data_IF_174750673167
#
_entry.id   IF_174750673167
#
_cell.length_a   1.000
_cell.length_b   1.000
_cell.length_c   1.000
_cell.angle_alpha   90.00
_cell.angle_beta   90.00
_cell.angle_gamma   90.00
#
_symmetry.space_group_name_H-M   'P 1'
#
loop_
_entity.id
_entity.type
_entity.pdbx_description
1 polymer ?
#
# COMPACT_ATOMS: atom_id res chain seq x y z
N UNK A 1 23.18 -0.75 6.76
CA UNK A 1 21.64 -0.45 6.50
C UNK A 1 20.50 -1.43 6.82
N UNK A 2 19.97 -1.48 7.38
CA UNK A 2 18.34 -2.15 7.83
C UNK A 2 17.47 -2.03 6.49
N UNK A 3 16.99 -3.14 5.44
CA UNK A 3 16.23 -3.45 4.87
C UNK A 3 14.94 -2.80 5.52
N UNK A 4 13.94 -1.64 4.75
CA UNK A 4 12.56 -1.77 5.76
C UNK A 4 11.53 -2.46 5.12
N UNK A 5 11.33 -2.38 3.61
CA UNK A 5 10.28 -3.27 2.50
C UNK A 5 10.97 -2.92 1.44
N UNK A 6 10.46 -3.96 0.43
CA UNK A 6 10.54 -3.77 -0.60
C UNK A 6 9.47 -3.77 -1.92
N UNK A 7 9.70 -2.97 -2.99
CA UNK A 7 8.53 -2.27 -3.86
C UNK A 7 8.82 -3.15 -5.01
N UNK A 8 8.19 -4.51 -5.03
CA UNK A 8 8.07 -5.28 -6.05
C UNK A 8 7.38 -5.70 -6.70
N UNK A 9 6.80 -4.98 -8.46
CA UNK A 9 5.66 -5.04 -8.85
C UNK A 9 5.44 -6.57 -9.37
N UNK A 10 6.60 -7.12 -9.99
CA UNK A 10 6.40 -8.67 -10.44
C UNK A 10 6.17 -8.61 -11.89
N UNK A 11 5.96 -7.36 -12.36
CA UNK A 11 5.56 -7.32 -13.87
C UNK A 11 6.27 -7.22 -14.55
N UNK A 12 7.78 -8.45 -14.41
CA UNK A 12 8.44 -8.30 -15.07
C UNK A 12 9.00 -10.64 -15.38
N UNK A 13 9.97 -10.78 -16.36
CA UNK A 13 10.37 -11.67 -16.23
C UNK A 13 12.00 -12.02 -15.76
N UNK A 14 12.12 -12.79 -14.41
CA UNK A 14 13.07 -12.76 -13.76
C UNK A 14 14.49 -12.90 -14.80
N UNK A 15 14.63 -13.91 -15.55
CA UNK A 15 15.66 -13.83 -16.44
C UNK A 15 15.86 -12.63 -17.50
N UNK A 16 14.88 -11.50 -17.67
CA UNK A 16 15.55 -10.03 -18.22
C UNK A 16 16.68 -9.78 -17.66
N UNK A 17 17.38 -8.91 -18.61
CA UNK A 17 18.65 -8.03 -17.99
C UNK A 17 18.04 -6.99 -16.76
N UNK A 18 19.09 -6.74 -16.11
CA UNK A 18 18.81 -5.77 -14.68
C UNK A 18 19.80 -4.67 -15.44
N UNK A 19 18.51 -3.25 -15.27
CA UNK A 19 19.38 -1.89 -15.12
C UNK A 19 19.14 -1.71 -13.92
N UNK A 20 20.55 -1.09 -13.02
CA UNK A 20 20.38 -0.67 -11.53
C UNK A 20 20.60 0.75 -11.87
N UNK A 21 19.87 1.03 -10.94
CA UNK A 21 20.37 2.82 -10.22
C UNK A 21 20.20 3.32 -8.66
N UNK A 22 21.23 3.02 -8.07
CA UNK A 22 20.62 3.55 -6.45
C UNK A 22 20.73 4.66 -6.11
N UNK A 23 19.67 5.32 -5.27
CA UNK A 23 19.86 6.80 -4.51
C UNK A 23 20.14 7.01 -2.94
N UNK A 24 20.38 8.09 -3.13
CA UNK A 24 19.95 7.98 -1.67
C UNK A 24 19.58 9.82 -0.87
N UNK A 25 19.07 9.80 -0.10
CA UNK A 25 17.96 10.47 0.33
C UNK A 25 18.17 10.75 2.01
N UNK A 26 17.57 12.50 1.77
CA UNK A 26 18.08 13.54 3.51
C UNK A 26 16.49 12.96 4.04
N UNK A 27 16.41 12.62 5.46
CA UNK A 27 15.67 12.76 6.46
C UNK A 27 16.03 14.24 7.24
N UNK A 28 15.39 15.08 6.52
CA UNK A 28 15.95 16.57 6.92
C UNK A 28 14.72 17.19 8.29
N UNK A 29 14.94 16.68 9.25
CA UNK A 29 13.66 17.20 10.23
C UNK A 29 14.14 18.47 11.53
N UNK A 30 13.00 19.55 11.22
CA UNK A 30 13.21 20.74 11.84
C UNK A 30 14.00 20.65 13.24
N UNK A 31 13.68 19.68 14.05
CA UNK A 31 13.79 19.29 15.28
C UNK A 31 15.35 18.84 15.70
N UNK A 32 16.29 19.47 16.84
CA UNK A 32 17.29 19.08 17.18
C UNK A 32 17.41 17.88 17.50
N UNK A 33 16.64 17.12 18.60
CA UNK A 33 16.06 15.81 18.55
C UNK A 33 15.51 14.78 17.87
N UNK A 34 15.91 13.84 17.08
CA UNK A 34 15.95 13.06 16.23
C UNK A 34 15.30 11.33 16.88
N UNK A 35 14.24 11.44 17.95
CA UNK A 35 13.75 10.21 18.41
C UNK A 35 12.02 9.73 17.71
N UNK A 36 12.19 8.54 17.28
CA UNK A 36 11.22 7.60 16.78
C UNK A 36 10.58 7.05 17.66
N UNK A 37 9.27 7.15 17.53
CA UNK A 37 8.42 7.81 16.21
C UNK A 37 8.21 9.32 16.61
N UNK A 38 8.14 10.25 15.25
CA UNK A 38 8.23 11.24 15.38
C UNK A 38 6.29 11.63 15.56
N UNK A 39 6.02 12.96 16.18
CA UNK A 39 4.90 13.34 15.75
C UNK A 39 4.38 13.58 14.03
N UNK A 40 2.91 13.16 14.33
CA UNK A 40 2.26 14.10 12.92
C UNK A 40 2.50 15.36 12.74
N UNK A 41 2.76 15.80 13.66
CA UNK A 41 2.63 17.73 13.06
C UNK A 41 4.48 18.22 13.28
N UNK A 42 5.67 16.91 13.71
CA UNK A 42 6.56 17.96 13.36
C UNK A 42 6.76 17.80 11.89
N UNK A 43 7.55 19.02 11.73
CA UNK A 43 7.87 19.61 10.91
C UNK A 43 9.17 18.94 9.72
N UNK A 44 9.11 18.43 8.48
CA UNK A 44 10.35 17.49 8.31
C UNK A 44 10.15 18.83 6.43
N UNK A 45 11.53 19.03 5.97
CA UNK A 45 12.17 19.39 4.92
C UNK A 45 12.05 19.02 3.91
N UNK A 46 11.05 18.98 2.94
CA UNK A 46 10.87 18.25 1.24
C UNK A 46 11.28 19.36 0.45
N UNK A 47 11.21 18.25 -0.75
CA UNK A 47 11.24 18.71 -2.12
C UNK A 47 9.74 18.67 -2.17
N UNK A 48 9.27 19.65 -3.04
CA UNK A 48 7.52 20.16 -3.11
C UNK A 48 7.46 19.87 -5.20
N UNK A 49 7.24 18.95 -5.80
CA UNK A 49 7.06 19.58 -7.04
C UNK A 49 6.02 19.72 -7.65
N UNK A 50 6.13 21.46 -7.26
CA UNK A 50 4.79 22.26 -7.52
C UNK A 50 3.84 21.68 -8.96
N UNK A 51 4.32 21.55 -9.70
CA UNK A 51 3.97 21.11 -11.24
C UNK A 51 3.01 20.11 -10.91
N UNK A 52 3.23 19.30 -10.47
CA UNK A 52 2.52 17.88 -9.97
C UNK A 52 1.75 17.72 -9.20
N UNK A 53 1.98 18.57 -7.65
CA UNK A 53 1.66 18.09 -6.59
C UNK A 53 1.72 17.29 -5.56
N UNK A 54 2.95 16.86 -5.39
CA UNK A 54 3.49 16.15 -4.69
C UNK A 54 4.56 16.07 -3.67
N UNK A 55 4.91 15.94 -2.82
CA UNK A 55 6.44 15.59 -1.47
C UNK A 55 7.17 14.45 -1.83
N UNK A 56 8.29 14.60 -2.16
CA UNK A 56 9.59 13.67 -2.16
C UNK A 56 10.83 14.29 -0.60
N UNK A 57 11.61 12.95 -0.42
CA UNK A 57 12.62 13.37 -0.17
C UNK A 57 13.47 14.16 -0.82
N UNK A 58 14.53 14.95 -0.48
CA UNK A 58 15.81 15.57 -0.92
C UNK A 58 16.82 14.64 -1.68
N UNK A 59 17.03 14.54 -2.27
CA UNK A 59 18.04 13.36 -3.27
C UNK A 59 17.33 12.66 -4.27
N UNK A 60 18.59 12.23 -5.20
CA UNK A 60 18.87 11.72 -6.18
C UNK A 60 19.70 10.08 -6.48
N UNK A 61 19.82 10.09 -7.66
CA UNK A 61 20.54 8.99 -8.43
C UNK A 61 22.23 8.79 -7.66
N UNK A 62 22.70 8.21 -7.64
CA UNK A 62 24.33 7.96 -7.19
C UNK A 62 24.81 7.58 -8.30
N UNK A 63 26.23 8.45 -8.79
CA UNK A 63 26.76 8.14 -9.85
C UNK A 63 27.26 6.94 -9.96
N UNK A 64 27.99 6.10 -11.01
CA UNK A 64 29.24 5.50 -10.91
C UNK A 64 30.71 6.55 -10.30
N UNK A 65 31.09 5.10 -9.43
CA UNK A 65 32.49 5.27 -8.37
C UNK A 65 31.90 6.84 -7.21
N UNK A 66 30.87 7.23 -7.13
CA UNK A 66 30.73 7.76 -6.25
C UNK A 66 30.12 7.32 -4.56
N UNK A 67 30.67 7.76 -3.65
CA UNK A 67 30.02 7.52 -2.45
C UNK A 67 28.52 8.20 -2.50
N UNK A 68 27.93 6.97 -1.36
CA UNK A 68 26.64 7.14 -0.93
C UNK A 68 26.46 8.44 -0.14
N UNK A 69 27.05 8.80 0.60
CA UNK A 69 26.86 9.86 1.45
C UNK A 69 27.48 11.08 0.82
N UNK A 70 28.24 11.03 -0.27
CA UNK A 70 28.59 12.31 -1.61
C UNK A 70 27.34 12.44 -2.01
N UNK A 71 26.81 11.74 -2.65
CA UNK A 71 25.57 11.64 -3.46
C UNK A 71 24.27 12.25 -2.60
N UNK A 72 24.07 11.94 -1.61
CA UNK A 72 23.50 12.91 -0.76
C UNK A 72 23.45 14.38 -0.18
N UNK A 73 25.29 14.47 -0.25
CA UNK A 73 25.07 15.87 0.36
C UNK A 73 24.89 16.59 -1.01
N UNK A 74 25.60 16.12 -2.23
CA UNK A 74 25.11 17.15 -3.84
C UNK A 74 23.81 16.98 -3.71
N UNK A 75 23.23 16.32 -3.76
CA UNK A 75 21.68 15.89 -4.43
C UNK A 75 20.68 16.89 -3.05
N UNK A 76 21.23 16.25 -2.29
CA UNK A 76 20.19 17.59 -1.40
C UNK A 76 20.65 19.21 -1.18
N UNK A 77 22.30 19.75 -1.63
CA UNK A 77 22.37 20.68 -2.05
C UNK A 77 21.89 20.97 -3.57
N UNK A 78 22.06 20.44 -4.61
CA UNK A 78 21.37 20.62 -5.82
C UNK A 78 19.81 20.97 -5.58
N UNK A 79 19.02 20.33 -5.20
CA UNK A 79 17.71 20.57 -5.41
C UNK A 79 16.77 21.10 -3.90
N UNK A 80 17.78 21.60 -2.95
CA UNK A 80 17.27 22.34 -2.18
C UNK A 80 18.01 23.39 -1.62
N UNK A 81 19.25 23.71 -2.26
CA UNK A 81 19.67 24.84 -1.46
C UNK A 81 20.66 24.42 -0.19
N UNK A 82 19.97 23.47 0.35
CA UNK A 82 20.87 23.29 1.82
C UNK A 82 21.98 22.72 2.20
N UNK A 83 22.77 23.46 2.24
CA UNK A 83 24.77 22.55 3.28
C UNK A 83 24.22 21.45 4.08
N UNK A 84 24.31 19.89 3.87
CA UNK A 84 24.02 18.96 5.21
C UNK A 84 25.54 18.63 5.72
N UNK A 85 25.28 18.96 7.01
CA UNK A 85 26.39 18.97 7.69
C UNK A 85 27.01 16.92 7.75
N UNK A 86 27.81 16.65 7.09
CA UNK A 86 28.27 15.64 7.04
C UNK A 86 28.29 14.63 8.08
N UNK A 87 28.92 15.29 9.37
CA UNK A 87 29.33 14.62 10.98
C UNK A 87 27.64 13.91 11.36
N UNK A 88 27.00 14.68 10.70
CA UNK A 88 25.47 14.36 11.71
C UNK A 88 24.73 13.20 10.79
N UNK A 89 25.01 12.81 9.83
CA UNK A 89 24.24 11.94 9.15
C UNK A 89 24.22 10.59 9.70
N UNK A 90 23.56 9.99 9.89
CA UNK A 90 22.89 8.63 10.26
C UNK A 90 21.83 7.93 9.70
N UNK A 91 22.32 7.14 9.28
CA UNK A 91 21.45 5.51 8.48
C UNK A 91 20.20 5.69 9.08
N UNK A 92 18.69 5.69 8.65
CA UNK A 92 17.92 5.04 8.85
C UNK A 92 17.41 3.56 8.19
N UNK A 93 17.45 3.32 6.89
CA UNK A 93 17.48 2.46 6.34
C UNK A 93 17.41 2.52 4.96
N UNK A 94 17.04 1.35 3.86
CA UNK A 94 16.76 1.18 3.12
C UNK A 94 15.61 0.84 2.08
N UNK A 95 15.20 1.09 0.69
CA UNK A 95 13.97 -0.03 0.55
C UNK A 95 14.63 -0.46 -0.83
N UNK A 96 14.27 -1.15 -0.98
CA UNK A 96 14.70 -1.77 -2.78
C UNK A 96 12.96 -1.74 -3.53
N UNK A 97 13.37 -1.20 -5.06
CA UNK A 97 12.68 -1.46 -5.75
C UNK A 97 12.75 -2.01 -7.30
N UNK A 98 11.71 -2.76 -7.00
CA UNK A 98 11.70 -4.01 -8.79
C UNK A 98 10.28 -3.80 -9.41
N UNK A 99 10.44 -3.44 -11.33
CA UNK A 99 9.67 -3.13 -11.83
C UNK A 99 10.34 -3.48 -13.23
N UNK A 100 9.13 -3.74 -14.41
CA UNK A 100 9.69 -3.42 -15.60
C UNK A 100 10.08 -1.92 -15.85
N UNK A 101 11.63 -2.10 -16.55
CA UNK A 101 11.61 -1.02 -16.89
C UNK A 101 10.89 -0.13 -17.72
N UNK A 102 10.56 1.26 -17.51
CA UNK A 102 10.06 2.46 -18.87
C UNK A 102 10.73 2.65 -20.09
N UNK A 103 12.17 2.21 -20.27
CA UNK A 103 13.34 2.89 -21.12
C UNK A 103 14.00 1.76 -22.26
N UNK A 104 13.80 0.37 -21.42
CA UNK A 104 14.22 -0.87 -22.50
C UNK A 104 13.66 -2.18 -21.88
N UNK A 105 12.92 -2.49 -23.27
CA UNK A 105 12.47 -3.53 -23.27
C UNK A 105 13.01 -4.72 -22.60
N UNK A 106 12.48 -5.51 -22.09
CA UNK A 106 13.04 -7.24 -21.58
C UNK A 106 14.40 -6.78 -20.68
N UNK A 107 13.17 -5.84 -19.73
CA UNK A 107 15.01 -4.88 -18.38
C UNK A 107 14.25 -4.88 -17.50
N UNK A 108 14.55 -5.62 -16.37
CA UNK A 108 14.04 -4.73 -15.09
C UNK A 108 14.59 -4.03 -14.87
N UNK A 109 14.01 -2.83 -14.36
CA UNK A 109 14.59 -1.65 -13.50
C UNK A 109 14.84 -2.15 -11.73
N UNK A 110 16.13 -2.01 -11.51
CA UNK A 110 16.39 -2.30 -9.97
C UNK A 110 16.99 -1.40 -9.44
N UNK A 111 16.09 -0.54 -8.21
CA UNK A 111 16.98 0.25 -7.27
C UNK A 111 17.26 0.41 -5.63
N UNK A 112 18.03 -0.03 -4.97
CA UNK A 112 18.00 0.51 -3.65
C UNK A 112 18.12 2.18 -3.28
N UNK A 113 17.24 2.62 -2.34
CA UNK A 113 17.09 4.27 -1.65
C UNK A 113 17.76 3.98 -0.51
N UNK A 114 18.88 4.85 -0.26
CA UNK A 114 19.32 4.92 1.02
C UNK A 114 18.92 6.10 1.79
N UNK A 115 18.38 6.03 2.82
CA UNK A 115 17.29 6.80 3.26
C UNK A 115 18.60 7.33 4.75
N UNK A 116 18.45 8.80 5.03
CA UNK A 116 19.98 8.99 6.09
C UNK A 116 19.15 10.24 6.98
N UNK A 117 18.76 10.21 7.50
CA UNK A 117 19.15 11.50 9.03
C UNK A 117 19.78 12.20 8.75
N UNK A 118 19.75 13.50 8.11
CA UNK A 118 20.58 14.47 8.39
C UNK A 118 20.56 16.18 9.16
N UNK A 119 21.40 17.01 9.21
CA UNK A 119 21.20 18.09 9.80
C UNK A 119 22.07 19.01 8.42
N UNK A 120 21.76 20.27 8.49
CA UNK A 120 22.00 21.17 7.95
C UNK A 120 22.00 22.61 8.72
N UNK A 121 22.82 23.51 7.85
CA UNK A 121 23.28 24.49 8.19
C UNK A 121 22.02 25.36 7.48
N UNK A 122 22.01 26.86 8.99
CA UNK A 122 20.95 27.42 8.86
C UNK A 122 21.34 28.89 7.65
N UNK A 123 22.14 28.78 6.46
CA UNK A 123 22.43 29.46 5.25
C UNK A 123 22.00 28.27 4.72
N UNK A 124 20.47 28.48 3.45
CA UNK A 124 20.44 27.99 2.16
C UNK A 124 20.63 29.17 0.67
N UNK A 125 21.48 28.20 0.11
CA UNK A 125 22.05 28.64 -1.18
C UNK A 125 21.04 28.71 -2.69
N UNK A 126 21.48 28.93 -3.95
CA UNK A 126 20.88 28.69 -4.34
C UNK A 126 20.50 27.21 -4.97
N UNK A 127 19.11 26.99 -5.38
CA UNK A 127 19.35 25.20 -6.11
C UNK A 127 20.08 25.46 -7.41
N UNK A 128 20.12 24.28 -7.55
CA UNK A 128 21.14 23.72 -9.47
C UNK A 128 19.93 22.58 -10.04
N UNK A 129 19.03 22.91 -9.79
CA UNK A 129 17.74 22.04 -10.44
C UNK A 129 18.55 21.49 -12.60
N UNK A 130 18.05 20.14 -12.43
CA UNK A 130 18.01 19.60 -13.86
C UNK A 130 16.95 20.06 -14.33
N UNK A 131 16.64 19.58 -15.48
CA UNK A 131 15.81 20.41 -16.61
C UNK A 131 14.49 19.60 -16.05
N UNK A 132 14.45 18.30 -16.02
CA UNK A 132 13.07 17.65 -15.14
C UNK A 132 12.94 18.46 -13.83
N UNK A 133 13.88 18.46 -13.05
CA UNK A 133 13.74 19.41 -11.92
C UNK A 133 12.88 20.90 -12.28
N UNK A 134 13.28 21.27 -12.87
CA UNK A 134 13.32 22.79 -13.12
C UNK A 134 11.48 22.42 -13.76
N UNK A 135 11.19 21.73 -14.72
CA UNK A 135 9.95 21.42 -15.59
C UNK A 135 8.87 20.73 -14.81
N UNK A 136 9.17 20.01 -13.07
CA UNK A 136 8.74 19.91 -11.98
C UNK A 136 8.30 20.72 -11.39
N UNK A 137 9.28 21.93 -11.32
CA UNK A 137 8.90 22.89 -10.58
C UNK A 137 9.29 22.74 -8.96
N UNK A 138 10.31 21.92 -8.53
CA UNK A 138 11.11 21.63 -7.42
C UNK A 138 11.33 23.16 -6.64
N UNK A 139 10.63 22.52 -5.29
CA UNK A 139 10.82 24.12 -4.69
C UNK A 139 10.95 23.06 -2.74
N UNK A 140 11.76 23.78 -2.13
CA UNK A 140 12.30 23.32 -0.46
C UNK A 140 10.64 23.98 -0.29
N UNK A 141 10.23 23.07 0.84
CA UNK A 141 9.26 23.42 1.66
C UNK A 141 9.10 22.61 3.01
N UNK A 142 8.77 23.48 4.17
CA UNK A 142 8.77 22.82 5.33
C UNK A 142 7.53 22.43 6.17
N UNK A 143 7.40 21.41 5.75
CA UNK A 143 5.53 21.13 6.46
C UNK A 143 5.64 20.09 7.53
N UNK A 144 4.47 19.98 8.12
CA UNK A 144 4.37 19.05 8.51
C UNK A 144 4.33 17.49 8.22
N UNK A 145 4.66 16.52 8.67
CA UNK A 145 4.73 14.76 7.97
C UNK A 145 3.53 14.65 7.57
N UNK A 146 2.35 15.27 8.42
CA UNK A 146 0.63 14.71 8.34
C UNK A 146 0.01 15.49 6.88
N UNK A 147 0.87 16.10 6.79
CA UNK A 147 0.66 16.89 5.67
C UNK A 147 1.18 16.49 4.15
N UNK A 148 2.62 16.30 4.21
CA UNK A 148 3.14 15.58 3.40
C UNK A 148 2.24 14.24 2.66
N UNK A 149 2.24 13.79 3.52
CA UNK A 149 1.32 11.78 3.84
C UNK A 149 0.06 12.11 3.23
N UNK A 150 -1.12 13.75 3.61
CA UNK A 150 -2.04 13.48 3.15
C UNK A 150 -1.79 14.23 1.91
N UNK A 151 -1.04 14.72 1.13
CA UNK A 151 -1.01 15.42 -0.01
C UNK A 151 -0.58 14.41 -0.97
N UNK A 152 0.47 12.89 -0.54
CA UNK A 152 0.85 12.26 -1.78
C UNK A 152 0.32 11.11 -1.35
N UNK A 153 -0.80 11.12 -0.63
CA UNK A 153 -2.16 9.67 -0.51
C UNK A 153 -3.01 10.21 -1.34
N UNK A 154 -3.17 11.72 -1.94
CA UNK A 154 -4.19 12.35 -2.88
C UNK A 154 -3.50 12.44 -4.29
N UNK A 155 -2.17 11.94 -4.45
CA UNK A 155 -1.24 12.62 -5.76
C UNK A 155 -2.19 11.01 -6.99
N UNK A 156 -2.22 11.80 -7.85
CA UNK A 156 -2.32 10.86 -9.30
C UNK A 156 -1.96 11.00 -10.33
N UNK A 157 -1.54 10.04 -10.57
CA UNK A 157 -0.42 9.81 -12.08
C UNK A 157 -0.92 8.95 -12.69
N UNK A 158 -0.53 8.80 -13.96
CA UNK A 158 -0.80 7.59 -14.59
C UNK A 158 0.59 7.05 -15.23
N UNK A 159 1.96 7.90 -14.94
CA UNK A 159 3.31 7.11 -15.22
C UNK A 159 3.41 5.97 -13.66
N UNK A 160 3.77 5.42 -14.05
CA UNK A 160 4.23 3.77 -12.92
C UNK A 160 5.57 4.42 -12.36
N UNK A 161 6.38 4.93 -12.78
CA UNK A 161 7.52 5.29 -12.03
C UNK A 161 7.29 6.20 -11.30
N UNK A 162 6.22 7.51 -11.15
CA UNK A 162 5.74 8.50 -10.58
C UNK A 162 5.30 7.93 -8.76
N UNK A 163 4.33 7.05 -9.50
CA UNK A 163 3.35 6.24 -8.59
C UNK A 163 4.50 5.53 -7.48
N UNK A 164 5.02 4.36 -7.94
CA UNK A 164 6.04 4.13 -7.08
C UNK A 164 7.16 4.81 -5.94
N UNK A 165 7.62 5.92 -6.81
CA UNK A 165 8.21 7.30 -6.02
C UNK A 165 7.48 7.70 -5.14
N UNK A 166 6.15 7.79 -5.05
CA UNK A 166 5.46 8.88 -4.55
C UNK A 166 5.19 7.67 -3.31
N UNK A 167 5.10 6.08 -3.64
CA UNK A 167 4.82 5.22 -2.77
C UNK A 167 5.65 4.60 -1.71
N UNK A 168 6.58 5.10 -2.59
CA UNK A 168 8.05 4.65 -1.54
C UNK A 168 8.24 5.56 -0.18
N UNK A 169 7.82 6.99 -0.86
CA UNK A 169 8.31 8.25 0.25
C UNK A 169 7.37 8.33 1.13
N UNK A 170 6.29 8.24 0.35
CA UNK A 170 5.01 8.12 1.46
C UNK A 170 4.82 7.77 2.71
N UNK A 171 5.41 5.56 2.06
CA UNK A 171 5.59 4.94 3.52
C UNK A 171 6.61 5.20 4.04
N UNK A 172 8.10 5.76 3.76
CA UNK A 172 8.71 6.64 4.82
C UNK A 172 8.27 7.40 5.59
N UNK A 173 7.42 8.09 4.74
CA UNK A 173 6.93 9.38 5.81
C UNK A 173 5.97 8.47 6.69
N UNK A 174 5.10 7.48 6.44
CA UNK A 174 4.30 6.96 7.93
C UNK A 174 5.20 6.18 8.64
N UNK A 175 6.22 5.55 8.02
CA UNK A 175 7.17 5.01 9.32
C UNK A 175 7.64 6.22 9.98
N UNK A 176 7.94 7.25 10.32
CA UNK A 176 8.59 7.95 10.73
C UNK A 176 7.52 8.39 12.18
N UNK A 177 6.31 8.32 11.48
CA UNK A 177 5.45 8.78 12.68
C UNK A 177 4.89 7.57 13.71
N UNK A 178 5.66 6.20 13.23
CA UNK A 178 5.44 4.91 13.68
C UNK A 178 4.13 4.32 13.18
N UNK A 179 3.59 4.96 12.15
CA UNK A 179 2.08 4.44 11.55
C UNK A 179 3.08 2.92 10.39
N UNK A 180 1.87 2.13 10.43
CA UNK A 180 2.32 0.78 9.57
C UNK A 180 2.13 1.36 8.19
N UNK A 181 3.03 1.54 6.95
CA UNK A 181 2.56 2.41 5.94
C UNK A 181 1.17 1.49 4.83
N UNK A 182 0.44 2.61 4.27
CA UNK A 182 -1.04 2.21 3.82
C UNK A 182 -0.67 2.78 2.07
N UNK A 183 -1.15 1.95 1.65
CA UNK A 183 -1.10 2.42 0.37
C UNK A 183 -1.89 3.15 -0.72
N UNK A 184 -2.28 4.40 -1.35
CA UNK A 184 -2.86 5.09 -1.45
C UNK A 184 -4.00 4.86 -2.73
N UNK A 185 -4.96 5.49 -2.60
CA UNK A 185 -6.24 4.66 -3.95
C UNK A 185 -5.65 4.52 -5.21
N UNK A 186 -4.82 5.76 -6.05
CA UNK A 186 -4.11 5.38 -6.86
C UNK A 186 -3.01 4.23 -6.48
N UNK A 187 -2.45 3.66 -5.72
CA UNK A 187 -1.38 3.15 -6.53
C UNK A 187 -2.03 1.93 -5.53
N UNK A 188 -3.17 1.42 -5.21
CA UNK A 188 -3.78 0.16 -5.07
C UNK A 188 -4.31 -0.28 -6.54
N UNK A 189 -4.88 0.94 -7.38
CA UNK A 189 -5.47 0.64 -7.86
C UNK A 189 -4.53 0.26 -9.35
N UNK A 190 -3.12 0.72 -9.57
CA UNK A 190 -2.26 0.68 -10.06
C UNK A 190 -1.46 -1.21 -9.97
N UNK A 191 -1.56 -1.50 -9.16
CA UNK A 191 -1.75 -3.28 -8.08
C UNK A 191 -2.42 -3.44 -8.76
N UNK A 192 -3.75 -3.47 -8.81
CA UNK A 192 -4.85 -3.98 -9.18
C UNK A 192 -4.95 -4.36 -10.57
N UNK A 193 -4.49 -3.02 -11.32
CA UNK A 193 -4.54 -3.05 -13.36
C UNK A 193 -3.04 -3.93 -13.66
N UNK A 194 -2.02 -4.09 -12.75
CA UNK A 194 -0.82 -4.73 -12.92
C UNK A 194 -1.03 -5.95 -12.68
N UNK A 195 -1.92 -6.66 -11.63
CA UNK A 195 -2.24 -8.02 -11.68
C UNK A 195 -2.75 -9.07 -12.68
N UNK A 196 -4.25 -7.72 -12.73
CA UNK A 196 -5.51 -8.11 -13.99
C UNK A 196 -4.84 -8.39 -14.71
N UNK A 197 -3.77 -7.49 -15.81
CA UNK A 197 -2.74 -7.60 -16.79
C UNK A 197 -2.21 -8.88 -17.08
N UNK A 198 -1.65 -9.45 -15.85
CA UNK A 198 -0.95 -10.68 -15.66
C UNK A 198 -1.46 -12.00 -15.51
N UNK A 199 -2.06 -12.16 -14.83
CA UNK A 199 -4.07 -12.98 -14.84
C UNK A 199 -5.22 -11.74 -14.73
N UNK A 200 -5.86 -12.07 -16.30
CA UNK A 200 -7.04 -11.66 -16.37
C UNK A 200 -8.27 -12.13 -15.97
N UNK A 201 -9.49 -11.70 -15.39
CA UNK A 201 -10.57 -12.79 -15.12
C UNK A 201 -11.26 -11.87 -14.35
N UNK A 202 -12.30 -12.46 -13.83
CA UNK A 202 -13.85 -11.45 -13.34
C UNK A 202 -13.42 -11.10 -11.50
N UNK A 203 -12.37 -11.24 -11.21
CA UNK A 203 -11.79 -11.23 -10.29
C UNK A 203 -11.42 -9.64 -9.58
N UNK A 204 -11.21 -8.91 -10.78
CA UNK A 204 -10.50 -7.71 -10.86
C UNK A 204 -12.08 -6.66 -11.14
N UNK A 205 -13.02 -6.97 -11.01
CA UNK A 205 -14.28 -6.17 -11.37
C UNK A 205 -14.81 -6.26 -10.53
N UNK A 206 -14.69 -8.01 -9.58
CA UNK A 206 -15.17 -8.15 -8.27
C UNK A 206 -14.68 -7.29 -7.08
N UNK A 207 -13.33 -7.38 -6.96
CA UNK A 207 -12.18 -6.03 -6.29
C UNK A 207 -12.98 -4.93 -6.12
N UNK A 208 -13.27 -4.38 -7.42
CA UNK A 208 -13.55 -2.95 -7.95
C UNK A 208 -14.94 -2.56 -6.84
N UNK A 209 -16.40 -3.52 -7.15
CA UNK A 209 -17.40 -3.75 -6.55
C UNK A 209 -17.38 -3.76 -5.04
N UNK A 210 -16.35 -4.58 -4.48
CA UNK A 210 -16.33 -4.38 -3.06
C UNK A 210 -14.99 -3.59 -2.23
N UNK A 211 -14.32 -2.57 -3.00
CA UNK A 211 -14.23 -1.82 -2.85
C UNK A 211 -14.74 -0.31 -2.58
N UNK A 212 -15.71 -0.43 -3.55
CA UNK A 212 -16.77 0.71 -3.88
C UNK A 212 -18.03 0.61 -2.56
N UNK A 213 -18.52 -0.91 -2.55
CA UNK A 213 -19.03 -1.09 -1.61
C UNK A 213 -18.76 -0.83 -0.19
N UNK A 214 -17.41 -0.88 0.13
CA UNK A 214 -16.82 -0.66 1.26
C UNK A 214 -16.54 0.47 1.91
N UNK A 215 -16.38 1.40 0.60
CA UNK A 215 -16.25 2.86 0.73
C UNK A 215 -18.09 3.61 1.54
N UNK A 216 -18.50 3.18 0.35
CA UNK A 216 -20.18 3.67 0.61
C UNK A 216 -20.71 2.99 2.12
N UNK A 217 -20.90 2.18 2.37
CA UNK A 217 -20.87 1.25 3.88
C UNK A 217 -20.00 2.11 5.16
N UNK A 218 -18.36 2.46 4.87
CA UNK A 218 -17.80 3.35 6.27
C UNK A 218 -18.23 4.56 6.01
N UNK A 219 -18.70 5.37 4.77
CA UNK A 219 -19.07 6.96 4.58
C UNK A 219 -20.42 6.58 5.89
N UNK A 220 -21.24 5.84 5.36
CA UNK A 220 -22.45 5.76 6.05
C UNK A 220 -22.61 5.84 7.57
N UNK A 221 -21.40 4.22 8.23
CA UNK A 221 -21.39 4.66 9.37
C UNK A 221 -20.30 5.54 9.75
N UNK A 222 -19.60 6.58 9.18
CA UNK A 222 -19.43 7.66 10.03
C UNK A 222 -20.24 8.73 10.01
N UNK A 223 -21.14 8.42 8.91
CA UNK A 223 -22.21 10.09 8.97
C UNK A 223 -23.28 9.33 10.04
N UNK A 224 -23.46 8.05 10.55
CA UNK A 224 -24.13 7.27 11.64
C UNK A 224 -23.34 7.70 13.16
N UNK A 225 -22.36 8.18 13.46
CA UNK A 225 -21.28 8.49 14.49
C UNK A 225 -20.42 7.26 14.75
N UNK A 226 -19.96 6.89 13.84
CA UNK A 226 -18.89 5.15 14.13
C UNK A 226 -17.32 5.95 13.57
N UNK A 227 -16.37 5.28 13.46
CA UNK A 227 -15.21 5.86 12.97
C UNK A 227 -14.23 4.48 12.13
N UNK A 228 -14.55 4.94 10.32
CA UNK A 228 -14.40 4.08 9.63
C UNK A 228 -13.67 4.83 8.96
N UNK A 229 -12.15 4.63 8.08
CA UNK A 229 -11.77 5.52 7.44
C UNK A 229 -11.79 5.20 5.78
N UNK A 230 -13.03 5.75 5.23
CA UNK A 230 -13.41 5.14 4.00
C UNK A 230 -12.61 4.68 2.84
N UNK A 231 -11.45 5.88 3.09
CA UNK A 231 -10.29 5.44 1.89
C UNK A 231 -9.69 3.94 2.19
N UNK A 232 -9.45 3.94 3.35
CA UNK A 232 -9.00 2.74 3.74
C UNK A 232 -9.56 1.91 3.36
N UNK A 233 -10.82 1.84 4.36
CA UNK A 233 -11.95 0.88 3.34
C UNK A 233 -11.74 0.33 2.05
N UNK A 234 -11.98 1.35 1.20
CA UNK A 234 -11.62 1.25 -0.27
C UNK A 234 -10.48 0.32 -0.55
N UNK A 235 -9.48 1.17 0.13
CA UNK A 235 -8.12 0.44 -0.57
C UNK A 235 -7.75 -1.57 0.14
N UNK A 236 -8.68 -1.47 0.87
CA UNK A 236 -8.85 -3.37 1.56
C UNK A 236 -9.46 -4.04 0.84
N UNK A 237 -10.74 -3.26 0.50
CA UNK A 237 -11.48 -3.93 -1.18
C UNK A 237 -11.17 -4.10 -1.66
N UNK A 238 -9.96 -3.14 -2.69
CA UNK A 238 -9.33 -3.27 -3.70
C UNK A 238 -8.39 -4.10 -3.85
N UNK A 239 -7.83 -4.72 -2.92
CA UNK A 239 -6.65 -5.60 -2.55
C UNK A 239 -6.83 -6.48 -2.05
N UNK A 240 -7.88 -7.25 -1.26
CA UNK A 240 -8.33 -8.62 -0.77
C UNK A 240 -8.07 -9.71 -1.76
N UNK A 241 -7.91 -9.62 -2.65
CA UNK A 241 -7.64 -10.51 -3.66
C UNK A 241 -6.88 -10.28 -4.67
N UNK A 242 -6.15 -9.64 -4.28
CA UNK A 242 -4.33 -9.74 -4.98
C UNK A 242 -3.69 -10.53 -5.80
N UNK A 243 -3.65 -11.36 -4.72
CA UNK A 243 -2.84 -13.06 -4.63
C UNK A 243 -3.55 -13.31 -6.33
N UNK A 244 -4.36 -13.38 -6.67
CA UNK A 244 -4.71 -13.97 -7.93
C UNK A 244 -4.66 -13.65 -9.45
N UNK A 245 -3.24 -12.40 -8.57
CA UNK A 245 -2.57 -11.93 -9.69
C UNK A 245 -1.70 -13.17 -10.57
N UNK A 246 -1.25 -14.10 -9.22
CA UNK A 246 -0.43 -15.57 -9.49
C UNK A 246 -0.56 -16.14 -10.13
N UNK A 247 -2.20 -16.23 -10.57
CA UNK A 247 -3.00 -17.67 -11.19
C UNK A 247 -4.53 -17.89 -10.72
N UNK A 248 -5.07 -18.97 -11.78
CA UNK A 248 -6.12 -19.37 -11.09
C UNK A 248 -5.70 -20.44 -10.09
N UNK A 249 -6.75 -20.08 -9.17
CA UNK A 249 -6.03 -20.36 -7.54
C UNK A 249 -7.24 -20.08 -6.57
N UNK A 250 -7.45 -21.57 -5.60
CA UNK A 250 -8.53 -21.67 -4.65
C UNK A 250 -7.85 -20.66 -3.66
N UNK A 251 -7.52 -21.47 -2.63
CA UNK A 251 -6.53 -20.98 -1.22
C UNK A 251 -5.33 -20.17 -1.46
N UNK A 252 -4.78 -20.72 -2.28
CA UNK A 252 -3.31 -20.42 -2.68
C UNK A 252 -3.54 -18.69 -2.69
N UNK A 253 -4.54 -17.75 -3.43
CA UNK A 253 -4.48 -16.45 -3.53
C UNK A 253 -4.68 -15.85 -2.13
N UNK A 254 -5.28 -16.37 -1.07
CA UNK A 254 -5.06 -15.63 0.42
C UNK A 254 -3.63 -15.63 0.90
N UNK A 255 -2.52 -16.40 0.98
CA UNK A 255 -1.37 -16.35 0.96
C UNK A 255 -0.22 -15.41 0.11
N UNK A 256 -0.77 -15.88 -1.11
CA UNK A 256 -0.27 -14.83 -1.93
C UNK A 256 -0.19 -13.45 -1.77
N UNK A 257 -1.44 -13.31 -1.66
CA UNK A 257 -1.67 -12.12 -1.30
C UNK A 257 -0.72 -10.97 -0.27
N UNK A 258 -1.34 -11.96 0.87
CA UNK A 258 -0.49 -11.71 1.74
C UNK A 258 1.14 -11.25 1.77
N UNK A 259 1.99 -12.39 0.90
CA UNK A 259 3.37 -12.17 1.06
C UNK A 259 3.93 -11.42 -0.27
N UNK A 260 2.63 -10.88 -0.73
CA UNK A 260 3.46 -9.52 -2.10
C UNK A 260 2.94 -8.20 -1.54
N UNK A 261 1.78 -8.45 -0.55
CA UNK A 261 1.73 -6.58 0.29
C UNK A 261 2.27 -6.71 1.11
N UNK A 262 2.57 -7.78 2.39
CA UNK A 262 3.67 -7.84 3.30
C UNK A 262 5.04 -7.38 2.84
N UNK A 263 5.39 -7.71 1.93
CA UNK A 263 6.92 -7.45 1.49
C UNK A 263 7.36 -5.88 1.08
N UNK A 264 5.78 -5.61 0.73
CA UNK A 264 5.80 -4.29 0.20
C UNK A 264 5.75 -2.96 1.46
N UNK A 265 5.67 -4.13 2.86
CA UNK A 265 5.64 -2.76 3.91
C UNK A 265 4.40 -2.57 4.20
N UNK A 266 3.35 -2.95 3.14
CA UNK A 266 1.75 -2.78 3.51
C UNK A 266 0.77 -3.81 4.68
N UNK A 267 1.56 -3.80 5.65
CA UNK A 267 0.90 -5.56 6.76
C UNK A 267 -0.70 -5.21 6.92
N UNK A 268 -1.19 -3.88 6.98
CA UNK A 268 -2.73 -4.18 7.10
C UNK A 268 -3.54 -4.36 5.99
N UNK A 269 -3.13 -4.08 4.80
CA UNK A 269 -3.98 -4.55 3.76
C UNK A 269 -3.72 -5.96 3.26
N UNK A 270 -2.28 -6.58 3.31
CA UNK A 270 -1.37 -7.97 3.64
C UNK A 270 -2.74 -8.87 4.66
N UNK A 271 -3.04 -8.23 6.07
CA UNK A 271 -3.69 -9.37 6.74
C UNK A 271 -5.64 -9.54 6.29
N UNK A 272 -5.28 -8.17 5.46
CA UNK A 272 -7.47 -8.48 4.74
C UNK A 272 -7.31 -9.72 3.82
N UNK A 273 -5.68 -9.66 3.33
CA UNK A 273 -5.79 -11.23 2.38
C UNK A 273 -6.11 -12.50 2.76
N UNK A 274 -5.47 -12.74 4.30
CA UNK A 274 -5.39 -13.27 5.39
C UNK A 274 -7.02 -13.49 5.41
N UNK A 275 -7.94 -12.30 6.06
CA UNK A 275 -8.73 -12.38 6.83
C UNK A 275 -9.79 -12.56 6.27
N UNK A 276 -10.45 -11.82 4.75
CA UNK A 276 -11.67 -11.92 4.05
C UNK A 276 -11.81 -12.92 3.96
N UNK A 277 -11.45 -14.09 3.77
CA UNK A 277 -11.90 -15.50 3.58
C UNK A 277 -12.72 -16.62 4.54
N UNK A 278 -12.05 -15.81 5.89
CA UNK A 278 -12.37 -16.72 7.10
C UNK A 278 -12.87 -16.31 8.07
N UNK A 279 -14.33 -16.04 8.09
CA UNK A 279 -15.27 -15.19 9.07
C UNK A 279 -15.43 -16.10 10.27
N UNK A 280 -14.85 -17.47 10.22
CA UNK A 280 -14.77 -17.57 12.13
C UNK A 280 -13.30 -18.33 12.48
N UNK A 281 -12.47 -17.76 11.72
CA UNK A 281 -10.60 -17.95 12.02
C UNK A 281 -10.11 -19.20 12.24
N UNK A 282 -10.61 -19.72 11.51
CA UNK A 282 -10.20 -21.09 11.20
C UNK A 282 -10.04 -21.76 9.65
N UNK A 283 -8.97 -22.30 9.02
CA UNK A 283 -8.75 -22.80 8.15
C UNK A 283 -10.09 -23.63 7.56
N UNK A 284 -10.83 -24.24 8.59
CA UNK A 284 -12.02 -25.20 8.15
C UNK A 284 -13.16 -24.03 7.69
N UNK A 285 -12.92 -22.95 8.14
CA UNK A 285 -13.88 -22.06 7.35
C UNK A 285 -13.90 -21.71 5.48
N UNK A 286 -12.78 -22.38 5.31
CA UNK A 286 -12.37 -22.20 3.72
C UNK A 286 -13.62 -23.23 2.86
N UNK A 287 -14.22 -22.57 1.95
CA UNK A 287 -15.07 -23.15 1.22
C UNK A 287 -14.41 -23.23 -0.66
N UNK A 288 -13.88 -24.32 -0.64
CA UNK A 288 -12.98 -24.83 -1.99
C UNK A 288 -11.77 -25.53 -1.95
N UNK A 289 -11.09 -25.87 -2.81
CA UNK A 289 -10.33 -26.47 -2.72
C UNK A 289 -8.36 -25.95 -1.94
N UNK A 290 -8.41 -26.35 -0.89
CA UNK A 290 -7.16 -25.97 -0.23
C UNK A 290 -5.45 -26.37 -0.93
N UNK A 291 -5.53 -25.44 -2.01
CA UNK A 291 -4.44 -25.69 -2.92
C UNK A 291 -3.13 -25.48 -2.75
N UNK A 292 -2.50 -25.52 -1.34
CA UNK A 292 -1.79 -24.92 -1.03
C UNK A 292 -0.66 -26.26 -0.01
N UNK A 293 0.28 -26.12 0.25
CA UNK A 293 1.06 -26.90 1.38
C UNK A 293 1.09 -27.22 2.08
N UNK A 294 1.27 -27.96 3.27
CA UNK A 294 1.29 -27.95 4.71
C UNK A 294 1.63 -26.75 5.61
N UNK A 295 2.53 -26.75 4.93
CA UNK A 295 3.49 -25.44 5.89
C UNK A 295 3.12 -24.63 5.77
N UNK A 296 2.11 -23.94 4.33
CA UNK A 296 1.28 -22.36 3.79
C UNK A 296 -0.19 -22.63 4.70
N UNK A 297 -0.67 -23.99 4.70
CA UNK A 297 -1.79 -24.40 6.20
C UNK A 297 -2.00 -23.90 7.10
N UNK A 298 -0.69 -24.56 7.91
CA UNK A 298 0.05 -23.86 9.55
C UNK A 298 0.25 -22.18 9.46
N UNK A 299 1.24 -21.62 8.64
CA UNK A 299 1.17 -20.39 8.39
C UNK A 299 0.05 -19.60 8.25
N UNK A 300 -1.25 -20.32 7.50
CA UNK A 300 -2.54 -19.17 7.36
C UNK A 300 -3.23 -19.57 8.64
N UNK A 301 -3.01 -20.49 9.57
CA UNK A 301 -3.79 -20.36 10.49
C UNK A 301 -2.96 -19.87 11.52
N UNK A 302 -1.53 -19.99 11.48
CA UNK A 302 -1.03 -19.06 12.61
C UNK A 302 -1.23 -17.48 12.55
N UNK A 303 -0.95 -17.40 11.15
CA UNK A 303 -1.71 -15.59 11.18
C UNK A 303 -3.43 -15.48 11.62
N UNK A 304 -3.86 -16.46 11.18
CA UNK A 304 -5.45 -15.92 11.69
C UNK A 304 -5.45 -16.33 13.67
N UNK A 305 -4.76 -16.70 13.87
CA UNK A 305 -4.97 -17.26 15.40
C UNK A 305 -3.91 -15.60 16.19
N UNK A 306 -3.43 -15.31 15.46
CA UNK A 306 -2.60 -13.99 15.61
C UNK A 306 -3.22 -12.77 15.45
N UNK A 307 -4.40 -12.57 14.90
CA UNK A 307 -5.14 -11.57 14.72
C UNK A 307 -6.33 -11.26 15.67
N UNK A 308 -6.46 -10.43 15.84
CA UNK A 308 -7.69 -9.61 16.83
C UNK A 308 -8.34 -9.03 15.27
N UNK A 309 -9.19 -9.73 14.79
CA UNK A 309 -10.34 -8.94 13.75
C UNK A 309 -11.10 -7.38 14.31
N UNK A 310 -10.88 -6.73 13.45
CA UNK A 310 -11.49 -4.93 13.63
C UNK A 310 -12.69 -5.39 12.59
N UNK A 311 -12.74 -3.70 12.58
CA UNK A 311 -14.05 -3.72 11.45
C UNK A 311 -13.91 -3.46 9.84
N UNK A 312 -12.38 -3.63 9.85
CA UNK A 312 -12.37 -3.36 8.48
C UNK A 312 -12.25 -5.58 8.02
N UNK A 313 -11.84 -6.08 8.31
CA UNK A 313 -11.52 -7.40 8.54
C UNK A 313 -13.18 -7.83 8.15
N UNK A 314 -14.24 -7.51 9.17
CA UNK A 314 -15.58 -8.13 9.66
C UNK A 314 -16.58 -7.04 7.84
N UNK A 315 -16.06 -5.65 7.90
CA UNK A 315 -16.78 -5.43 6.45
C UNK A 315 -16.04 -5.92 5.18
N UNK A 316 -15.05 -6.25 4.92
CA UNK A 316 -14.48 -7.23 3.81
C UNK A 316 -15.44 -8.60 3.69
N UNK A 317 -14.60 -9.10 4.60
CA UNK A 317 -15.81 -10.27 4.99
C UNK A 317 -16.96 -10.30 4.16
N UNK A 318 -18.13 -9.97 5.14
CA UNK A 318 -19.26 -9.02 4.35
C UNK A 318 -19.46 -9.47 3.36
N UNK A 319 -18.60 -8.61 2.79
CA UNK A 319 -18.63 -7.43 0.86
C UNK A 319 -18.33 -8.99 0.24
N UNK A 320 -17.32 -9.29 0.57
CA UNK A 320 -16.83 -10.82 -0.19
C UNK A 320 -17.69 -11.74 -0.47
N UNK A 321 -18.67 -11.63 0.39
CA UNK A 321 -20.10 -12.74 0.67
C UNK A 321 -21.27 -12.12 -0.26
N UNK A 322 -21.33 -10.47 -0.43
CA UNK A 322 -21.83 -9.75 -1.22
C UNK A 322 -22.30 -9.51 -2.40
N UNK A 323 -20.96 -9.32 -2.71
CA UNK A 323 -20.78 -8.66 -4.35
C UNK A 323 -20.08 -10.20 -4.76
N UNK A 324 -20.23 -9.34 -6.53
CA UNK A 324 -19.76 -9.98 -7.75
C UNK A 324 -19.33 -9.24 -8.70
N UNK A 325 -18.95 -9.89 -9.47
CA UNK A 325 -18.31 -8.79 -10.84
C UNK A 325 -19.09 -7.79 -11.67
N UNK A 326 -20.36 -8.39 -11.39
CA UNK A 326 -21.59 -7.98 -11.68
C UNK A 326 -22.59 -7.17 -10.70
N UNK A 327 -21.87 -6.92 -10.04
CA UNK A 327 -22.52 -5.78 -8.79
C UNK A 327 -23.17 -6.68 -7.53
N UNK A 328 -23.51 -5.95 -6.14
CA UNK A 328 -24.11 -6.32 -5.36
C UNK A 328 -25.24 -7.39 -4.72
N UNK A 329 -25.09 -8.60 -4.81
CA UNK A 329 -25.90 -9.40 -4.78
C UNK A 329 -26.65 -9.50 -3.21
N UNK A 330 -28.12 -10.36 -3.40
CA UNK A 330 -28.72 -10.53 -1.86
C UNK A 330 -27.66 -11.69 -1.56
N UNK A 331 -27.56 -11.40 -0.11
CA UNK A 331 -26.43 -12.69 0.57
C UNK A 331 -26.98 -13.69 0.66
N UNK A 332 -28.20 -14.44 0.45
CA UNK A 332 -28.40 -15.27 0.91
C UNK A 332 -28.73 -16.32 -0.58
N UNK A 333 -28.86 -15.46 -1.60
CA UNK A 333 -28.93 -16.18 -2.97
C UNK A 333 -27.03 -15.72 -3.41
N UNK A 334 -26.36 -15.37 -3.07
CA UNK A 334 -25.34 -15.10 -3.21
C UNK A 334 -24.57 -16.29 -1.94
N UNK A 335 -24.81 -17.09 -1.16
CA UNK A 335 -24.24 -18.09 -0.09
C UNK A 335 -25.18 -19.16 -0.77
N UNK A 336 -26.01 -19.40 -1.67
CA UNK A 336 -26.56 -20.35 -2.54
C UNK A 336 -26.27 -20.74 -3.75
N UNK A 337 -25.43 -19.67 -4.37
CA UNK A 337 -24.50 -20.14 -5.88
C UNK A 337 -23.52 -20.65 -4.87
N UNK A 338 -22.77 -20.06 -4.11
CA UNK A 338 -21.39 -20.47 -3.30
C UNK A 338 -21.87 -22.24 -3.32
N UNK A 339 -22.75 -22.65 -2.78
CA UNK A 339 -23.46 -23.93 -2.23
C UNK A 339 -23.49 -24.99 -3.67
N UNK A 340 -23.99 -24.16 -4.52
CA UNK A 340 -24.48 -24.59 -5.49
C UNK A 340 -23.35 -25.26 -6.47
N UNK A 341 -22.11 -24.31 -6.36
CA UNK A 341 -20.66 -24.72 -6.60
C UNK A 341 -20.04 -25.17 -5.89
N UNK A 342 -20.15 -25.90 -4.94
CA UNK A 342 -19.34 -26.60 -4.13
C UNK A 342 -19.65 -27.60 -3.46
N UNK A 343 -21.06 -27.95 -3.58
CA UNK A 343 -21.93 -28.80 -3.15
C UNK A 343 -22.68 -28.92 -1.58
N UNK A 344 -22.12 -27.46 -0.96
CA UNK A 344 -21.88 -27.41 0.97
C UNK A 344 -21.70 -25.76 0.92
N UNK A 345 -22.41 -25.40 1.91
CA UNK A 345 -22.19 -24.64 2.79
C UNK A 345 -22.59 -24.30 3.99
N UNK A 346 -20.93 -24.28 5.23
CA UNK A 346 -21.20 -24.53 6.26
C UNK A 346 -22.30 -23.62 7.33
N UNK A 347 -23.00 -23.97 7.82
CA UNK A 347 -24.03 -23.50 8.75
C UNK A 347 -23.66 -22.42 9.78
N UNK A 348 -22.39 -22.48 10.56
CA UNK A 348 -21.37 -21.46 10.70
C UNK A 348 -21.15 -20.08 10.66
N UNK A 349 -20.72 -20.90 9.46
CA UNK A 349 -20.31 -19.80 7.73
C UNK A 349 -21.69 -18.66 7.84
N UNK A 350 -22.28 -19.37 7.39
CA UNK A 350 -23.99 -18.44 7.27
C UNK A 350 -24.86 -17.75 8.45
N UNK A 351 -24.72 -18.49 9.33
CA UNK A 351 -25.19 -17.52 10.68
C UNK A 351 -24.14 -16.43 10.68
N UNK A 352 -22.86 -16.78 10.66
CA UNK A 352 -21.51 -15.39 10.74
C UNK A 352 -22.30 -14.12 9.84
N UNK A 353 -22.45 -15.29 8.50
CA UNK A 353 -22.19 -13.81 7.49
C UNK A 353 -23.86 -12.59 8.13
N UNK A 354 -24.74 -13.26 8.40
CA UNK A 354 -26.05 -12.66 9.06
C UNK A 354 -25.55 -11.69 10.34
N UNK A 355 -25.01 -12.52 11.43
CA UNK A 355 -24.24 -11.70 12.34
C UNK A 355 -23.64 -10.02 11.61
N UNK A 356 -22.63 -10.34 10.93
CA UNK A 356 -21.94 -9.61 9.88
C UNK A 356 -22.89 -8.46 9.59
N UNK A 357 -23.97 -8.97 8.72
CA UNK A 357 -24.63 -8.21 8.14
C UNK A 357 -25.58 -7.22 8.98
N UNK A 358 -26.18 -8.22 9.96
CA UNK A 358 -26.71 -7.17 11.57
C UNK A 358 -25.77 -6.26 12.03
N UNK A 359 -24.44 -6.35 12.56
CA UNK A 359 -23.64 -5.94 12.81
C UNK A 359 -23.20 -4.41 12.19
N UNK A 360 -23.33 -4.23 10.72
CA UNK A 360 -23.07 -3.51 10.12
C UNK A 360 -24.35 -2.47 9.74
N UNK A 361 -25.49 -2.85 9.47
CA UNK A 361 -26.53 -2.27 9.56
C UNK A 361 -26.91 -1.13 10.93
N UNK A 362 -26.39 -2.20 12.01
CA UNK A 362 -26.36 -1.37 12.99
C UNK A 362 -25.86 0.05 12.96
N UNK A 363 -23.83 0.04 12.66
CA UNK A 363 -23.52 0.58 13.03
C UNK A 363 -23.92 1.72 11.45
N UNK A 364 -24.08 1.48 10.79
CA UNK A 364 -25.02 2.37 9.83
C UNK A 364 -26.36 3.60 10.06
N UNK A 365 -27.44 1.96 11.55
CA UNK A 365 -28.43 2.87 11.47
C UNK A 365 -29.12 2.24 10.02
N UNK A 366 -29.05 1.71 9.04
CA UNK A 366 -29.51 1.79 7.73
C UNK A 366 -29.58 0.25 7.51
N UNK A 367 -30.45 -0.19 6.72
CA UNK A 367 -30.24 -1.30 5.84
C UNK A 367 -29.11 -1.61 4.61
N UNK A 368 -28.63 -3.08 4.56
CA UNK A 368 -26.87 -3.07 4.42
C UNK A 368 -27.79 -2.44 2.40
N UNK A 369 -28.67 -2.69 1.97
CA UNK A 369 -29.29 -3.16 0.49
C UNK A 369 -29.56 -1.66 0.00
N UNK A 370 -30.06 -0.82 0.89
CA UNK A 370 -30.05 0.70 0.57
C UNK A 370 -29.04 1.33 0.54
N UNK A 371 -27.70 0.93 1.51
CA UNK A 371 -26.44 1.64 1.47
C UNK A 371 -26.12 1.49 -0.03
N UNK A 372 -26.03 0.06 0.06
CA UNK A 372 -24.84 -0.28 -1.34
C UNK A 372 -25.63 0.31 -2.99
N UNK A 373 -27.20 0.62 -3.52
CA UNK A 373 -28.00 0.56 -4.16
C UNK A 373 -27.36 2.53 -4.86
#
# INVERSE_FOLDING_TARGET
MKDLFTLDIKNYLPQWNKEKRDSSRGIIMAKEKKVLPFSPDDKISLVFAKNQGYYKFPGGGIHADEDRIDALIREVSEETGLSVIRKSIKEFGKVKRFQKSTHSECTIFEQESFYYFADVEDKIHEQNLDSYEMDAGFELRTVTIKEAVSTNMQYKSKDSFDLLMIARDTSILQLLIGNKPEPSKQFAHFLLNEGASLNPGPWKLHSIEVAESAEKIAKAVVKNGGNLNSDKAYVYGLLHDIGRRFGVTHLAHVIDGYNYLSAMGFENAARICITHSFNLQTIEDYIGKKDVSENQLEKIQSLLDSYEYDDYDRLIQLLDSTCNADGTKNLEKRMEDVKNRYGYYPKAKYDKNFELKAYFEKLMGKDLYTVLQ
#
